data_IF_353784122479
#
_entry.id   IF_353784122479
#
_cell.length_a   1.000
_cell.length_b   1.000
_cell.length_c   1.000
_cell.angle_alpha   90.00
_cell.angle_beta   90.00
_cell.angle_gamma   90.00
#
_symmetry.space_group_name_H-M   'P 1'
#
loop_
_entity.id
_entity.type
_entity.pdbx_description
1 polymer ?
#
# COMPACT_ATOMS: atom_id res chain seq x y z
N UNK A 1 2.68 4.10 -10.42
CA UNK A 1 1.68 4.75 -10.41
C UNK A 1 2.10 4.97 -8.67
N UNK A 2 2.63 6.10 -8.23
CA UNK A 2 3.10 6.32 -7.24
C UNK A 2 1.95 5.79 -6.16
N UNK A 3 2.20 6.08 -4.62
CA UNK A 3 1.26 5.78 -3.29
C UNK A 3 0.18 6.80 -3.31
N UNK A 4 0.32 7.85 -3.02
CA UNK A 4 -0.16 9.11 -3.38
C UNK A 4 -1.47 8.89 -4.32
N UNK A 5 -0.70 8.56 -5.59
CA UNK A 5 -2.33 8.61 -6.60
C UNK A 5 -3.15 7.16 -6.95
N UNK A 6 -2.80 5.93 -6.00
CA UNK A 6 -2.58 5.01 -5.74
C UNK A 6 -4.09 4.81 -4.54
N UNK A 7 -3.70 5.85 -3.43
CA UNK A 7 -4.54 5.98 -2.28
C UNK A 7 -5.65 7.21 -2.54
N UNK A 8 -5.61 7.87 -3.86
CA UNK A 8 -6.64 8.93 -3.77
C UNK A 8 -7.37 8.30 -4.88
N UNK A 9 -7.02 7.52 -5.91
CA UNK A 9 -7.85 6.54 -6.84
C UNK A 9 -8.78 5.36 -5.79
N UNK A 10 -8.58 4.88 -4.57
CA UNK A 10 -8.78 3.67 -3.12
C UNK A 10 -10.22 4.83 -2.66
N UNK A 11 -9.88 5.86 -2.37
CA UNK A 11 -11.14 6.41 -1.87
C UNK A 11 -11.59 7.10 -2.97
N UNK A 12 -11.44 7.39 -4.22
CA UNK A 12 -12.36 7.81 -4.96
C UNK A 12 -13.48 6.76 -5.27
N UNK A 13 -13.09 5.65 -5.53
CA UNK A 13 -13.64 4.50 -5.41
C UNK A 13 -14.95 4.02 -4.64
N UNK A 14 -14.31 4.13 -3.41
CA UNK A 14 -14.86 4.08 -2.37
C UNK A 14 -16.18 4.85 -2.15
N UNK A 15 -15.76 6.02 -2.12
CA UNK A 15 -16.94 7.05 -2.45
C UNK A 15 -18.20 7.08 -3.87
N UNK A 16 -17.76 6.62 -5.02
CA UNK A 16 -18.29 6.13 -6.11
C UNK A 16 -19.14 5.03 -5.70
N UNK A 17 -18.73 3.69 -4.72
CA UNK A 17 -19.11 2.81 -4.75
C UNK A 17 -20.57 3.08 -3.40
N UNK A 18 -20.47 3.86 -3.00
CA UNK A 18 -21.48 4.27 -1.94
C UNK A 18 -22.52 4.96 -2.70
N UNK A 19 -22.06 6.20 -3.60
CA UNK A 19 -23.16 6.96 -4.29
C UNK A 19 -23.95 6.28 -5.44
N UNK A 20 -23.27 5.45 -6.05
CA UNK A 20 -24.05 4.47 -7.04
C UNK A 20 -25.26 3.79 -7.06
N UNK A 21 -26.48 4.11 -7.60
CA UNK A 21 -27.39 3.92 -8.28
C UNK A 21 -27.94 2.46 -8.12
N UNK A 22 -26.93 2.12 -9.00
CA UNK A 22 -27.14 0.33 -9.32
C UNK A 22 -26.41 -0.54 -8.56
N UNK A 23 -27.08 -1.98 -8.48
CA UNK A 23 -26.17 -2.91 -7.79
C UNK A 23 -24.65 -3.14 -8.51
N UNK A 24 -24.70 -3.45 -9.82
CA UNK A 24 -23.33 -3.91 -10.55
C UNK A 24 -22.42 -2.15 -10.47
N UNK A 25 -23.24 -1.12 -10.91
CA UNK A 25 -22.04 0.06 -10.75
C UNK A 25 -21.76 0.21 -8.85
N UNK A 26 -21.82 -0.16 -7.89
CA UNK A 26 -21.57 -0.50 -6.59
C UNK A 26 -20.40 -1.87 -6.95
N UNK A 27 -20.95 -2.75 -6.83
CA UNK A 27 -20.04 -3.67 -6.84
C UNK A 27 -18.93 -4.04 -8.13
N UNK A 28 -18.95 -2.99 -9.31
CA UNK A 28 -17.73 -2.73 -10.15
C UNK A 28 -16.51 -1.48 -9.09
N UNK A 29 -17.35 -0.59 -8.64
CA UNK A 29 -16.67 0.33 -7.67
C UNK A 29 -15.87 -0.12 -6.59
N UNK A 30 -16.91 -1.03 -5.89
CA UNK A 30 -16.13 -1.57 -5.09
C UNK A 30 -14.66 -2.93 -5.15
N UNK A 31 -14.91 -3.66 -6.52
CA UNK A 31 -13.79 -4.58 -6.86
C UNK A 31 -12.83 -3.56 -7.18
N UNK A 32 -12.76 -2.03 -8.24
CA UNK A 32 -11.72 -1.16 -8.18
C UNK A 32 -10.91 -0.99 -6.67
N UNK A 33 -11.81 -0.51 -5.84
CA UNK A 33 -11.37 -0.01 -4.54
C UNK A 33 -10.71 -1.32 -3.91
N UNK A 34 -10.97 -2.68 -4.05
CA UNK A 34 -10.07 -4.03 -3.36
C UNK A 34 -8.72 -4.10 -4.48
N UNK A 35 -8.67 -3.56 -5.55
CA UNK A 35 -7.79 -3.49 -6.68
C UNK A 35 -6.61 -2.38 -6.12
N UNK A 36 -7.19 -1.51 -6.07
CA UNK A 36 -5.87 -0.62 -5.48
C UNK A 36 -5.64 -0.48 -3.94
N UNK A 37 -6.50 -1.00 -3.09
CA UNK A 37 -6.08 -1.47 -1.64
C UNK A 37 -5.08 -2.62 -1.91
N UNK A 38 -5.35 -3.52 -2.83
CA UNK A 38 -3.91 -4.68 -2.47
C UNK A 38 -2.53 -4.43 -3.51
N UNK A 39 -2.88 -2.83 -4.38
CA UNK A 39 -1.36 -2.63 -4.88
C UNK A 39 -1.14 -1.76 -3.77
N UNK A 40 -1.44 -1.21 -2.91
CA UNK A 40 -0.58 0.15 -1.37
C UNK A 40 -0.19 -1.16 -0.69
N UNK A 41 -0.80 -2.13 -0.54
CA UNK A 41 -0.62 -3.08 0.55
C UNK A 41 1.01 -3.92 0.34
N UNK A 42 0.98 -4.12 -1.14
CA UNK A 42 2.19 -4.69 -2.04
C UNK A 42 3.40 -3.84 -1.92
N UNK A 43 3.29 -2.37 -2.43
CA UNK A 43 3.89 -1.51 -2.28
C UNK A 43 4.33 -1.29 -0.97
N UNK A 44 3.51 -1.26 0.12
CA UNK A 44 4.10 -1.05 1.67
C UNK A 44 4.78 -2.12 2.42
N UNK A 45 4.48 -3.44 1.44
CA UNK A 45 5.17 -4.73 2.22
C UNK A 45 6.74 -4.50 1.63
N UNK A 46 6.39 -4.20 0.00
CA UNK A 46 7.97 -4.06 -0.57
C UNK A 46 9.24 -3.03 0.49
N UNK A 47 8.39 -2.31 0.81
CA UNK A 47 9.16 -0.94 1.28
C UNK A 47 9.52 -1.66 2.67
N UNK A 48 8.61 -2.01 3.34
CA UNK A 48 8.75 -3.21 4.38
C UNK A 48 10.30 -3.56 4.75
N UNK A 49 10.07 -4.50 3.39
CA UNK A 49 11.36 -5.29 3.26
C UNK A 49 12.69 -4.44 2.83
N UNK A 50 12.81 -3.49 2.18
CA UNK A 50 14.07 -2.96 2.00
C UNK A 50 14.23 -2.04 3.09
N UNK A 51 13.38 -1.49 4.06
CA UNK A 51 14.07 -0.63 5.34
C UNK A 51 14.04 -1.90 6.41
N UNK A 52 13.88 -3.49 6.61
CA UNK A 52 14.45 -4.07 7.21
C UNK A 52 15.50 -4.43 7.46
N UNK A 53 15.63 -4.86 5.59
CA UNK A 53 17.11 -5.31 5.22
C UNK A 53 18.77 -4.02 5.21
N UNK A 54 18.10 -2.55 5.27
CA UNK A 54 18.81 -1.78 5.31
C UNK A 54 19.28 -1.53 7.28
N UNK A 55 18.47 -1.75 7.97
CA UNK A 55 18.16 -1.93 9.48
C UNK A 55 19.37 -3.03 9.70
N UNK A 56 19.08 -4.18 8.95
CA UNK A 56 19.88 -5.41 9.46
C UNK A 56 21.57 -5.31 9.27
N UNK A 57 21.88 -4.48 7.49
CA UNK A 57 22.58 -3.92 7.68
C UNK A 57 23.82 -2.82 8.19
N UNK A 58 23.09 -1.93 8.88
CA UNK A 58 23.61 -1.10 9.72
C UNK A 58 23.64 -1.89 10.82
N UNK A 59 22.63 -2.46 11.37
CA UNK A 59 23.47 -3.32 12.74
C UNK A 59 24.43 -4.70 12.68
N UNK A 60 25.20 -4.83 11.60
CA UNK A 60 26.25 -5.59 10.89
C UNK A 60 27.35 -4.77 11.17
N UNK A 61 27.36 -3.80 10.66
CA UNK A 61 28.51 -2.70 10.46
C UNK A 61 28.73 -2.17 11.95
N UNK A 62 28.28 -2.15 13.00
CA UNK A 62 28.32 -2.20 14.64
C UNK A 62 29.68 -2.29 14.68
N UNK A 63 31.21 -1.99 14.62
CA UNK A 63 32.04 -2.43 15.28
C UNK A 63 31.83 -2.92 16.44
N UNK A 64 32.62 -4.28 17.56
CA UNK A 64 32.11 -4.70 18.50
C UNK A 64 33.74 -4.16 19.24
N UNK A 65 33.01 -2.76 19.81
CA UNK A 65 33.97 -1.68 20.72
C UNK A 65 34.28 -3.14 21.58
N UNK A 66 35.59 -3.62 21.87
CA UNK A 66 36.04 -4.37 22.80
C UNK A 66 36.59 -3.09 23.71
N UNK A 67 35.68 -3.42 24.80
CA UNK A 67 36.28 -2.62 25.83
C UNK A 67 37.64 -3.69 26.78
#
# INVERSE_FOLDING_TARGET
>A
MDLNELYFRHQLSVVRATSAPTFEARHAHRGLAAGYARRIAALQSGDAIVALASATLLRRDRPRLRH
#
